data_IF_863488382198
#
_entry.id   IF_863488382198
#
_cell.length_a   1.000
_cell.length_b   1.000
_cell.length_c   1.000
_cell.angle_alpha   90.00
_cell.angle_beta   90.00
_cell.angle_gamma   90.00
#
_symmetry.space_group_name_H-M   'P 1'
#
loop_
_entity.id
_entity.type
_entity.pdbx_description
1 polymer ?
#
# COMPACT_ATOMS: atom_id res chain seq x y z
N UNK A 1 -8.57 5.11 26.94
CA UNK A 1 -7.87 5.42 25.60
C UNK A 1 -8.10 4.42 24.81
N UNK A 2 -9.35 4.41 23.67
CA UNK A 2 -9.91 3.90 23.00
C UNK A 2 -8.53 3.75 21.79
N UNK A 3 -8.35 2.53 21.76
CA UNK A 3 -6.72 2.29 20.49
C UNK A 3 -7.79 2.82 19.17
N UNK A 4 -6.96 3.47 18.29
CA UNK A 4 -7.14 3.91 16.89
C UNK A 4 -7.53 2.33 16.07
N UNK A 5 -8.91 2.68 16.14
CA UNK A 5 -10.04 1.36 15.26
C UNK A 5 -9.26 1.65 13.79
N UNK A 6 -8.59 2.44 13.25
CA UNK A 6 -8.85 2.59 11.70
C UNK A 6 -6.99 2.48 11.54
N UNK A 7 -6.86 1.44 10.78
CA UNK A 7 -5.84 1.03 9.69
C UNK A 7 -6.16 1.22 8.14
N UNK A 8 -4.90 1.34 7.42
CA UNK A 8 -5.06 1.79 6.12
C UNK A 8 -4.79 0.21 5.51
N UNK A 9 -5.43 -0.13 4.94
CA UNK A 9 -5.04 -1.80 3.87
C UNK A 9 -5.13 -0.95 2.29
N UNK A 10 -3.95 -1.11 1.73
CA UNK A 10 -3.39 -1.16 0.40
C UNK A 10 -3.02 -2.45 0.15
N UNK A 11 -4.00 -2.64 -1.84
CA UNK A 11 -3.37 -3.46 -2.10
C UNK A 11 -3.31 -3.37 -3.49
N UNK A 12 -1.79 -3.48 -4.29
CA UNK A 12 -0.45 -2.93 -4.81
C UNK A 12 -0.43 -3.94 -6.12
N UNK A 13 -0.85 -4.36 -7.06
CA UNK A 13 -1.00 -4.32 -8.18
C UNK A 13 0.20 -4.53 -9.40
N UNK A 14 0.29 -4.59 -10.42
CA UNK A 14 0.99 -4.30 -11.84
C UNK A 14 0.64 -2.91 -12.31
N UNK A 15 -0.44 -2.63 -12.58
CA UNK A 15 -1.01 -1.73 -12.64
C UNK A 15 -1.47 -0.30 -11.57
N UNK A 16 -2.44 -0.48 -10.80
CA UNK A 16 -2.69 0.17 -9.91
C UNK A 16 -2.66 -0.02 -8.31
N UNK A 17 -2.47 0.96 -7.46
CA UNK A 17 -2.41 0.69 -6.03
C UNK A 17 -4.23 1.09 -5.67
N UNK A 18 -5.00 0.60 -4.74
CA UNK A 18 -6.11 1.01 -3.67
C UNK A 18 -5.68 0.43 -2.80
N UNK A 19 -6.20 2.10 -1.96
CA UNK A 19 -5.99 1.94 -0.57
C UNK A 19 -7.12 2.25 -0.02
N UNK A 20 -7.78 2.24 1.09
CA UNK A 20 -8.78 2.58 2.35
C UNK A 20 -8.59 2.12 3.43
N UNK A 21 -8.95 3.03 4.28
CA UNK A 21 -9.41 3.16 5.31
C UNK A 21 -10.21 1.51 6.29
N UNK A 22 -9.69 0.81 7.14
CA UNK A 22 -10.03 -0.34 7.73
C UNK A 22 -10.53 -0.09 8.57
N UNK A 23 -12.18 -0.35 9.37
CA UNK A 23 -12.29 0.02 10.90
C UNK A 23 -11.81 -1.89 11.42
N UNK A 24 -11.04 -1.83 12.30
CA UNK A 24 -10.38 -3.18 12.53
C UNK A 24 -11.28 -3.73 13.53
N UNK A 25 -12.48 -2.81 14.09
CA UNK A 25 -13.00 -3.71 15.64
C UNK A 25 -14.13 -4.15 14.69
N UNK A 26 -15.05 -3.34 13.61
CA UNK A 26 -15.68 -4.06 12.84
C UNK A 26 -15.32 -5.02 11.83
N UNK A 27 -14.19 -4.78 11.53
CA UNK A 27 -13.72 -5.74 10.30
C UNK A 27 -14.38 -5.71 9.14
N UNK A 28 -14.38 -3.85 8.95
CA UNK A 28 -15.37 -3.49 7.71
C UNK A 28 -14.00 -2.07 6.98
N UNK A 29 -14.36 -1.74 5.58
CA UNK A 29 -13.77 -1.24 4.94
C UNK A 29 -14.92 0.10 5.08
N UNK A 30 -14.11 1.31 5.25
CA UNK A 30 -14.77 2.52 5.11
C UNK A 30 -14.85 2.59 3.81
N UNK A 31 -15.92 2.45 2.77
CA UNK A 31 -16.08 2.69 1.52
C UNK A 31 -15.99 4.24 0.97
N UNK A 32 -16.03 5.13 1.53
CA UNK A 32 -15.99 6.54 1.01
C UNK A 32 -14.23 6.85 1.16
N UNK A 33 -13.51 6.23 1.54
CA UNK A 33 -11.70 6.21 2.07
C UNK A 33 -11.31 4.96 0.59
N UNK A 34 -12.17 4.80 -0.32
CA UNK A 34 -11.25 3.98 -1.41
C UNK A 34 -10.62 4.94 -1.97
N UNK A 35 -9.48 4.75 -2.30
CA UNK A 35 -8.85 5.85 -2.87
C UNK A 35 -8.06 4.75 -4.50
N UNK A 36 -7.91 5.27 -5.66
CA UNK A 36 -7.57 4.04 -6.38
C UNK A 36 -6.44 5.02 -7.24
N UNK A 37 -5.23 4.42 -7.85
CA UNK A 37 -4.20 5.43 -8.46
C UNK A 37 -3.60 4.38 -9.54
N UNK A 38 -3.78 4.81 -10.94
CA UNK A 38 -2.45 3.89 -11.64
C UNK A 38 -1.41 4.25 -11.46
N UNK A 39 -0.38 3.14 -11.47
CA UNK A 39 1.10 2.77 -11.49
C UNK A 39 1.57 2.10 -12.57
N UNK A 40 2.61 2.52 -12.95
CA UNK A 40 3.32 1.20 -13.96
C UNK A 40 4.62 0.45 -13.25
N UNK A 41 5.00 -0.93 -13.13
CA UNK A 41 5.65 -1.76 -12.47
C UNK A 41 6.55 -1.39 -12.64
N UNK A 42 7.12 -0.56 -13.69
CA UNK A 42 8.44 -0.54 -14.42
C UNK A 42 8.99 1.05 -14.02
N UNK A 43 7.90 1.70 -13.51
CA UNK A 43 8.61 3.20 -13.44
C UNK A 43 10.02 2.94 -12.15
N UNK A 44 10.46 4.10 -12.33
CA UNK A 44 11.17 4.31 -10.98
C UNK A 44 11.11 4.32 -9.44
N UNK A 45 12.03 3.88 -8.80
CA UNK A 45 11.30 3.49 -7.35
C UNK A 45 10.97 4.65 -6.29
N UNK A 46 11.48 5.88 -6.68
CA UNK A 46 10.66 6.94 -6.67
C UNK A 46 9.54 7.30 -7.37
N UNK A 47 8.86 7.58 -7.86
CA UNK A 47 7.65 7.49 -9.09
C UNK A 47 6.88 6.47 -8.00
N UNK A 48 7.17 5.01 -8.07
CA UNK A 48 6.35 4.19 -7.30
C UNK A 48 6.28 4.38 -5.58
N UNK A 49 7.33 5.08 -5.02
CA UNK A 49 7.00 5.68 -3.61
C UNK A 49 6.20 6.54 -3.66
N UNK A 50 5.97 7.29 -4.39
CA UNK A 50 5.84 8.40 -4.48
C UNK A 50 3.91 8.32 -4.93
N UNK A 51 3.66 7.59 -5.91
CA UNK A 51 2.38 6.64 -6.39
C UNK A 51 1.96 6.40 -5.16
N UNK A 52 2.07 5.15 -4.49
CA UNK A 52 2.17 4.55 -3.30
C UNK A 52 1.34 5.06 -1.71
N UNK A 53 2.57 6.60 -1.53
CA UNK A 53 2.30 7.24 -0.73
C UNK A 53 1.03 7.95 -0.90
N UNK A 54 1.13 8.93 -1.79
CA UNK A 54 0.15 9.73 -2.17
C UNK A 54 -1.52 8.63 -2.45
N UNK A 55 -1.47 7.87 -3.08
CA UNK A 55 -3.14 6.59 -2.56
C UNK A 55 -3.12 6.69 -1.65
N UNK A 56 -2.64 6.17 -0.77
CA UNK A 56 -2.55 5.76 0.83
C UNK A 56 -2.73 7.27 1.61
N UNK A 57 -2.24 8.46 1.59
CA UNK A 57 -2.42 9.95 2.41
C UNK A 57 -4.03 10.25 1.92
N UNK A 58 -4.47 9.92 0.47
CA UNK A 58 -5.83 10.54 0.02
C UNK A 58 -6.94 9.53 0.84
N UNK A 59 -6.61 7.97 0.50
CA UNK A 59 -7.20 7.22 1.33
C UNK A 59 -7.35 7.62 2.67
N UNK A 60 -6.24 8.22 3.49
CA UNK A 60 -6.33 8.12 5.00
C UNK A 60 -6.78 9.61 5.65
N UNK A 61 -7.05 10.54 4.71
CA UNK A 61 -7.27 12.01 4.76
C UNK A 61 -6.68 12.62 5.96
N UNK A 62 -7.96 12.93 6.80
CA UNK A 62 -7.36 13.58 8.31
C UNK A 62 -7.11 12.40 9.54
N UNK A 63 -7.99 11.41 9.38
CA UNK A 63 -7.90 10.80 10.19
C UNK A 63 -6.74 10.24 10.19
N UNK A 64 -6.34 10.25 12.18
CA UNK A 64 -5.43 9.52 12.54
C UNK A 64 -5.91 7.21 12.43
N UNK A 65 -4.42 6.86 11.86
CA UNK A 65 -4.48 5.54 12.16
C UNK A 65 -3.53 4.73 12.74
N UNK A 66 -3.22 3.51 12.96
CA UNK A 66 -2.30 2.62 13.95
C UNK A 66 -1.45 2.50 12.98
N UNK A 67 -1.72 1.70 12.23
CA UNK A 67 -1.27 0.79 10.81
C UNK A 67 -1.81 1.03 9.36
N UNK A 68 -0.28 0.47 8.50
CA UNK A 68 -0.45 0.46 7.56
C UNK A 68 0.19 -0.88 7.01
N UNK A 69 -1.39 -1.40 6.43
CA UNK A 69 -1.00 -3.01 5.88
C UNK A 69 -0.89 -2.99 4.17
N UNK A 70 0.28 -3.64 3.82
CA UNK A 70 0.03 -3.73 2.08
C UNK A 70 0.08 -4.98 2.06
N UNK A 71 -0.43 -5.38 0.77
CA UNK A 71 -0.48 -6.67 -0.22
C UNK A 71 -0.11 -6.65 -1.14
N UNK A 72 1.04 -6.63 -1.69
CA UNK A 72 1.66 -6.70 -2.76
C UNK A 72 2.12 -8.37 -3.79
N UNK A 73 2.68 -8.09 -4.94
CA UNK A 73 2.80 -9.16 -5.27
C UNK A 73 4.54 -9.44 -4.45
N UNK A 74 4.96 -10.98 -4.75
CA UNK A 74 6.29 -11.05 -3.93
C UNK A 74 7.32 -12.01 -4.55
N UNK A 75 8.23 -12.65 -4.27
CA UNK A 75 8.60 -12.84 -3.26
C UNK A 75 9.47 -11.51 -2.09
N UNK A 76 9.18 -11.19 -1.10
CA UNK A 76 10.15 -10.26 0.20
C UNK A 76 10.64 -10.85 1.29
N UNK A 77 11.64 -10.13 1.86
CA UNK A 77 12.17 -9.96 3.06
C UNK A 77 11.18 -9.37 4.23
N UNK A 78 10.07 -10.46 4.43
CA UNK A 78 9.05 -9.21 5.06
C UNK A 78 9.23 -8.84 6.66
N UNK A 79 10.73 -9.06 7.31
CA UNK A 79 11.10 -9.03 8.05
C UNK A 79 11.98 -7.33 7.89
N UNK A 80 12.71 -7.02 7.41
CA UNK A 80 13.40 -6.46 6.41
C UNK A 80 12.70 -5.47 5.35
N UNK A 81 11.96 -5.57 5.37
CA UNK A 81 10.93 -4.91 4.08
C UNK A 81 11.69 -5.05 2.97
N UNK A 82 12.56 -5.92 2.30
CA UNK A 82 13.50 -5.91 1.07
C UNK A 82 12.40 -6.94 0.10
N UNK A 83 12.09 -5.63 -1.16
CA UNK A 83 11.92 -6.57 -1.97
C UNK A 83 12.70 -7.31 -3.15
N UNK A 84 12.43 -8.63 -2.98
CA UNK A 84 12.95 -10.04 -3.65
C UNK A 84 12.51 -10.57 -5.03
N UNK A 85 11.38 -9.67 -5.47
CA UNK A 85 10.69 -9.95 -7.09
C UNK A 85 11.72 -9.61 -7.98
N UNK A 86 12.02 -11.31 -8.67
CA UNK A 86 13.03 -10.92 -9.37
C UNK A 86 11.83 -11.75 -11.20
N UNK A 87 12.23 -11.66 -12.32
CA UNK A 87 12.48 -12.35 -13.46
C UNK A 87 10.90 -12.21 -13.41
N UNK A 88 10.27 -11.53 -13.36
CA UNK A 88 8.38 -11.69 -13.16
C UNK A 88 7.65 -10.49 -13.75
N UNK A 89 8.38 -9.80 -14.29
CA UNK A 89 8.69 -8.28 -14.87
C UNK A 89 7.35 -7.07 -13.37
N UNK A 90 7.66 -7.37 -12.60
CA UNK A 90 6.92 -6.46 -11.24
C UNK A 90 8.26 -5.55 -10.74
N UNK A 91 8.36 -4.87 -10.73
CA UNK A 91 8.96 -3.78 -9.63
C UNK A 91 10.63 -4.46 -10.10
N UNK A 92 11.12 -4.22 -11.27
CA UNK A 92 12.29 -4.71 -10.65
C UNK A 92 12.95 -3.34 -10.44
N UNK A 93 12.91 -2.16 -10.39
CA UNK A 93 14.03 -1.64 -9.78
C UNK A 93 14.02 -1.19 -8.15
N UNK A 94 12.72 -2.12 -7.25
CA UNK A 94 12.44 -2.52 -6.24
C UNK A 94 13.43 -3.69 -5.68
N UNK A 95 14.15 -4.09 -6.38
CA UNK A 95 14.76 -5.70 -5.90
C UNK A 95 15.81 -4.93 -5.40
N UNK A 96 15.96 -5.39 -3.66
CA UNK A 96 17.05 -5.18 -3.32
C UNK A 96 16.77 -4.09 -1.95
N UNK A 97 15.66 -3.31 -2.42
CA UNK A 97 15.40 -1.91 -1.37
C UNK A 97 14.06 -2.76 -0.55
#
# INVERSE_FOLDING_TARGET
MTEDTLAIGADIGGTHITAGLVNTQSRRVVKSSLTRMSISAQAGVDELIETWSACIRQAMGYNRISKICLAMPGPFDYEQGICLIQNQNKYPGLYGI
#
